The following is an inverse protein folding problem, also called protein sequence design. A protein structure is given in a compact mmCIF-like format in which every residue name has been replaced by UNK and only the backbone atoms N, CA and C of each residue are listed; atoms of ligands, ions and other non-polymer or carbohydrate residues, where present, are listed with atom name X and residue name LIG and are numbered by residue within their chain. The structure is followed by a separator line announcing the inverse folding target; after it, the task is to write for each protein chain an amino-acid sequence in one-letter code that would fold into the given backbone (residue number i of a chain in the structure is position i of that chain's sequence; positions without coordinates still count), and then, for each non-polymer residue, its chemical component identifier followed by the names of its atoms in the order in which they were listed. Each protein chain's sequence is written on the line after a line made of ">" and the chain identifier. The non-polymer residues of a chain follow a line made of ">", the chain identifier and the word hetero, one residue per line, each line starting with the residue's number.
data_IF_319090452206
#
_entry.id   IF_319090452206
#
_cell.length_a   1.000
_cell.length_b   1.000
_cell.length_c   1.000
_cell.angle_alpha   90.00
_cell.angle_beta   90.00
_cell.angle_gamma   90.00
#
_symmetry.space_group_name_H-M   'P 1'
#
loop_
_entity.id
_entity.type
_entity.pdbx_description
1 polymer ?
#
# COMPACT_ATOMS: atom_id res chain seq x y z
N UNK A 1 -13.95 -11.16 -17.75
CA UNK A 1 -12.61 -11.06 -16.96
C UNK A 1 -12.20 -9.43 -16.32
N UNK A 2 -12.06 -8.49 -17.26
CA UNK A 2 -11.70 -6.96 -17.03
C UNK A 2 -13.02 -6.25 -16.55
N UNK A 3 -13.76 -6.31 -16.37
CA UNK A 3 -15.07 -5.62 -16.19
C UNK A 3 -15.05 -5.98 -14.61
N UNK A 4 -15.04 -7.44 -14.13
CA UNK A 4 -15.28 -7.86 -12.57
C UNK A 4 -13.48 -7.70 -11.86
N UNK A 5 -12.34 -7.25 -12.31
CA UNK A 5 -10.61 -6.95 -12.03
C UNK A 5 -11.09 -5.31 -12.24
N UNK A 6 -11.31 -5.04 -12.66
CA UNK A 6 -12.03 -3.48 -12.70
C UNK A 6 -12.72 -3.19 -11.52
N UNK A 7 -14.08 -3.61 -11.30
CA UNK A 7 -15.02 -3.73 -10.08
C UNK A 7 -14.08 -3.73 -8.79
N UNK A 8 -13.52 -4.96 -8.92
CA UNK A 8 -12.50 -5.22 -7.64
C UNK A 8 -11.37 -4.44 -7.30
N UNK A 9 -11.05 -3.81 -8.18
CA UNK A 9 -10.20 -2.88 -8.32
C UNK A 9 -10.47 -1.72 -7.12
N UNK A 10 -11.58 -1.12 -7.91
CA UNK A 10 -12.34 -0.04 -7.12
C UNK A 10 -12.71 0.20 -6.34
N UNK A 11 -13.36 -1.31 -5.76
CA UNK A 11 -14.04 -1.16 -4.62
C UNK A 11 -12.82 -1.36 -3.27
N UNK A 12 -11.54 -2.71 -3.55
CA UNK A 12 -10.43 -2.59 -2.38
C UNK A 12 -10.08 -1.08 -2.17
N UNK A 13 -9.74 -0.58 -3.28
CA UNK A 13 -9.03 0.87 -2.88
C UNK A 13 -9.80 1.36 -1.90
N UNK A 14 -11.10 1.29 -1.53
CA UNK A 14 -11.48 2.27 -0.46
C UNK A 14 -12.11 1.73 0.73
N UNK A 15 -12.28 -0.03 0.67
CA UNK A 15 -13.02 -0.83 1.43
C UNK A 15 -11.82 -1.80 2.09
N UNK A 16 -10.48 -1.90 1.53
CA UNK A 16 -9.63 -2.80 2.19
C UNK A 16 -8.37 -1.61 2.09
N UNK A 17 -8.23 -0.37 2.77
CA UNK A 17 -7.37 0.13 2.53
C UNK A 17 -5.73 -0.26 2.99
N UNK A 18 -4.67 0.16 2.96
CA UNK A 18 -3.22 0.05 3.45
C UNK A 18 -3.38 0.19 4.68
N UNK A 19 -2.74 -1.08 5.30
CA UNK A 19 -2.52 -0.88 7.13
C UNK A 19 -1.52 -1.40 7.80
N UNK A 20 -0.31 -1.65 7.62
CA UNK A 20 1.03 -1.90 8.40
C UNK A 20 0.89 -2.09 9.70
N UNK A 21 -0.04 -2.26 10.75
CA UNK A 21 -0.47 -2.04 11.77
C UNK A 21 -1.22 -4.23 11.92
N UNK A 22 -2.38 -4.07 10.26
CA UNK A 22 -3.18 -5.23 10.72
C UNK A 22 -2.29 -6.96 11.36
N UNK A 23 -1.20 -7.21 10.19
CA UNK A 23 -0.85 -7.95 10.51
C UNK A 23 0.54 -8.64 11.62
N UNK A 24 0.64 -7.13 12.50
CA UNK A 24 1.44 -7.31 13.62
C UNK A 24 -0.08 -7.59 14.61
N UNK A 25 -0.89 -7.34 14.28
CA UNK A 25 -2.11 -7.85 15.49
C UNK A 25 -2.51 -9.11 15.49
N UNK A 26 -2.59 -9.57 13.97
CA UNK A 26 -3.14 -11.09 13.87
C UNK A 26 -1.63 -12.10 14.21
N UNK A 27 -0.51 -11.64 13.89
CA UNK A 27 0.64 -12.68 14.33
C UNK A 27 1.18 -12.50 16.04
N UNK A 28 1.25 -11.46 16.20
CA UNK A 28 1.82 -11.18 17.89
C UNK A 28 0.77 -10.90 18.75
N UNK A 29 -0.41 -10.36 18.60
CA UNK A 29 -1.33 -9.88 19.22
C UNK A 29 -2.80 -11.02 19.64
N UNK A 30 -3.82 -10.41 19.87
CA UNK A 30 -4.82 -11.31 20.42
C UNK A 30 -5.62 -12.12 19.33
N UNK A 31 -5.27 -11.15 17.93
CA UNK A 31 -6.28 -11.95 16.69
C UNK A 31 -6.05 -10.65 15.79
N UNK A 32 -6.62 -11.01 14.65
CA UNK A 32 -6.87 -9.81 13.51
C UNK A 32 -7.96 -8.85 13.85
N UNK A 33 -7.37 -7.31 13.54
CA UNK A 33 -8.21 -6.13 13.41
C UNK A 33 -9.73 -6.87 12.21
N UNK A 34 -10.84 -5.90 12.38
CA UNK A 34 -11.82 -6.03 11.64
C UNK A 34 -11.27 -5.70 10.21
N UNK A 35 -11.92 -6.18 9.25
CA UNK A 35 -11.53 -6.17 7.81
C UNK A 35 -11.46 -5.20 7.31
N UNK A 36 -12.34 -4.09 7.82
CA UNK A 36 -12.36 -2.30 7.03
C UNK A 36 -10.83 -1.71 7.71
N UNK A 37 -10.17 -2.32 8.76
CA UNK A 37 -8.69 -1.57 8.74
C UNK A 37 -8.01 -1.97 7.53
N UNK A 38 -8.44 -2.86 6.82
CA UNK A 38 -7.41 -3.46 5.69
C UNK A 38 -6.43 -4.44 6.27
N UNK A 39 -5.29 -4.12 5.33
CA UNK A 39 -4.14 -5.06 5.86
C UNK A 39 -2.89 -4.30 5.17
N UNK A 40 -1.86 -5.30 4.74
CA UNK A 40 0.01 -4.66 4.29
C UNK A 40 -0.27 -5.10 3.11
N UNK A 41 0.82 -4.35 2.08
CA UNK A 41 0.70 -3.98 1.11
C UNK A 41 0.51 -5.45 0.27
N UNK A 42 1.06 -6.69 0.74
CA UNK A 42 0.79 -8.02 0.36
C UNK A 42 -0.70 -8.52 0.90
N UNK A 43 -0.98 -8.12 1.84
CA UNK A 43 -2.90 -9.01 2.21
C UNK A 43 -3.98 -8.00 0.75
N UNK A 44 -3.63 -7.06 0.76
CA UNK A 44 -4.13 -6.49 -0.66
C UNK A 44 -4.33 -6.48 -1.87
N UNK A 45 -3.08 -7.16 -2.22
CA UNK A 45 -2.78 -8.20 -3.51
C UNK A 45 -3.74 -9.59 -2.96
N UNK A 46 -3.88 -10.51 -1.84
CA UNK A 46 -4.18 -11.47 -1.96
C UNK A 46 -6.06 -11.19 -1.89
N UNK A 47 -6.22 -10.43 -1.17
CA UNK A 47 -7.73 -9.90 -1.44
C UNK A 47 -8.39 -9.49 -2.43
N UNK A 48 -7.53 -9.08 -3.42
CA UNK A 48 -7.67 -8.78 -5.37
C UNK A 48 -8.04 -9.72 -5.64
N UNK A 49 -7.21 -10.94 -5.14
CA UNK A 49 -6.87 -12.18 -5.93
C UNK A 49 -8.24 -13.21 -5.75
N UNK A 50 -8.28 -13.03 -4.48
CA UNK A 50 -9.38 -13.93 -3.81
C UNK A 50 -11.01 -13.39 -4.52
N UNK A 51 -11.05 -12.20 -4.43
CA UNK A 51 -12.14 -11.32 -4.97
C UNK A 51 -12.37 -11.27 -6.51
N UNK A 52 -11.21 -11.79 -7.02
CA UNK A 52 -11.46 -11.79 -8.76
C UNK A 52 -11.86 -13.21 -9.05
N UNK A 53 -10.84 -14.16 -8.02
CA UNK A 53 -11.27 -15.85 -8.27
C UNK A 53 -12.97 -16.16 -7.78
N UNK A 54 -13.20 -15.53 -6.35
CA UNK A 54 -14.78 -16.17 -6.07
C UNK A 54 -15.57 -15.26 -7.58
N UNK A 55 -15.49 -14.49 -7.99
CA UNK A 55 -16.71 -13.12 -9.12
C UNK A 55 -16.06 -13.83 -10.32
N UNK A 56 -15.04 -14.68 -10.84
CA UNK A 56 -14.94 -14.95 -11.86
C UNK A 56 -14.29 -16.62 -12.51
N UNK A 57 -13.86 -17.49 -11.43
CA UNK A 57 -12.80 -18.48 -10.85
C UNK A 57 -11.80 -18.37 -12.23
N UNK A 58 -11.13 -17.13 -11.69
CA UNK A 58 -9.75 -16.91 -12.62
C UNK A 58 -8.67 -16.93 -11.18
N UNK A 59 -7.98 -17.47 -10.96
CA UNK A 59 -6.98 -17.35 -9.94
C UNK A 59 -5.50 -16.83 -9.95
N UNK A 60 -5.42 -15.51 -9.12
CA UNK A 60 -4.02 -15.21 -9.30
C UNK A 60 -3.12 -15.94 -9.41
N UNK A 61 -1.79 -15.44 -10.15
CA UNK A 61 -0.59 -15.68 -9.64
C UNK A 61 -0.07 -14.60 -8.84
N UNK A 62 0.45 -15.28 -7.86
CA UNK A 62 1.27 -13.97 -6.70
C UNK A 62 2.72 -13.86 -6.69
N UNK A 63 3.50 -12.86 -7.84
CA UNK A 63 4.39 -12.26 -7.49
C UNK A 63 5.26 -11.82 -6.50
N UNK A 64 6.64 -11.82 -6.14
CA UNK A 64 7.12 -11.52 -5.23
C UNK A 64 8.07 -10.09 -4.89
N UNK A 65 8.18 -9.63 -4.69
CA UNK A 65 9.97 -8.69 -4.58
C UNK A 65 9.95 -7.84 -2.66
N UNK A 66 10.96 -8.87 -2.53
CA UNK A 66 11.06 -8.85 -0.80
C UNK A 66 9.73 -8.79 -0.06
N UNK A 67 9.21 -7.82 0.31
CA UNK A 67 8.09 -7.73 1.29
C UNK A 67 6.81 -7.73 0.80
N UNK A 68 6.63 -7.25 -0.57
CA UNK A 68 5.94 -6.58 -1.50
C UNK A 68 5.36 -8.05 -2.54
N UNK A 69 3.85 -8.17 -2.26
CA UNK A 69 3.46 -9.03 -3.57
C UNK A 69 2.37 -8.29 -4.38
N UNK A 70 2.43 -8.69 -5.71
CA UNK A 70 0.80 -8.44 -6.86
C UNK A 70 0.76 -9.49 -7.26
N UNK A 71 -0.56 -9.44 -7.13
CA UNK A 71 -1.61 -9.92 -8.02
C UNK A 71 -1.82 -9.92 -9.53
N UNK A 72 -1.38 -11.18 -10.52
CA UNK A 72 -1.07 -11.54 -11.75
C UNK A 72 -2.31 -12.09 -12.36
N UNK A 73 -3.03 -11.81 -12.93
CA UNK A 73 -3.52 -12.77 -14.23
C UNK A 73 -2.90 -12.70 -15.19
N UNK A 74 -2.89 -14.26 -15.77
CA UNK A 74 -2.44 -13.96 -17.01
C UNK A 74 -3.30 -14.84 -18.10
N UNK A 75 -3.49 -14.39 -19.36
CA UNK A 75 -4.07 -15.14 -20.80
C UNK A 75 -3.25 -15.32 -22.02
N UNK A 76 -3.85 -15.87 -23.01
CA UNK A 76 -3.02 -15.91 -24.02
C UNK A 76 -2.61 -14.90 -24.67
N UNK A 77 -3.05 -13.65 -24.59
CA UNK A 77 -2.99 -12.17 -24.98
C UNK A 77 -1.95 -11.09 -24.26
N UNK A 78 -2.12 -11.64 -23.00
CA UNK A 78 -1.22 -11.02 -21.94
C UNK A 78 -0.92 -11.09 -21.07
N UNK A 79 -0.90 -10.40 -19.93
CA UNK A 79 -1.25 -10.33 -18.28
C UNK A 79 -2.18 -9.02 -17.90
N UNK A 80 -2.78 -9.29 -16.69
CA UNK A 80 -3.30 -7.92 -16.25
C UNK A 80 -2.71 -7.99 -14.35
N UNK A 81 -2.03 -7.01 -14.01
CA UNK A 81 -1.56 -7.17 -12.63
C UNK A 81 -3.04 -5.73 -11.75
N UNK A 82 -2.88 -6.13 -10.57
CA UNK A 82 -3.99 -6.11 -9.50
C UNK A 82 -2.87 -5.61 -8.37
N UNK A 83 -2.85 -4.43 -7.75
CA UNK A 83 -2.00 -4.28 -6.79
C UNK A 83 -2.36 -2.76 -6.42
N UNK A 84 -3.72 -2.77 -5.65
CA UNK A 84 -3.75 -1.81 -5.06
C UNK A 84 -2.90 -0.86 -3.80
N UNK A 85 -2.07 -1.57 -3.79
CA UNK A 85 -1.14 -0.75 -2.61
C UNK A 85 -0.42 0.70 -3.58
N UNK A 86 0.24 0.67 -4.64
CA UNK A 86 -0.08 1.22 -6.08
C UNK A 86 -0.93 1.75 -6.25
N UNK A 87 -2.04 1.68 -5.71
CA UNK A 87 -2.82 3.25 -6.15
C UNK A 87 -3.78 2.93 -7.60
N UNK A 88 -3.20 2.46 -8.14
CA UNK A 88 -3.57 2.76 -9.85
C UNK A 88 -5.15 2.27 -10.00
N UNK A 89 -5.32 3.09 -10.75
CA UNK A 89 -7.22 3.38 -10.98
C UNK A 89 -8.01 2.45 -11.72
N UNK A 90 -7.45 1.80 -12.75
CA UNK A 90 -7.80 0.92 -13.16
C UNK A 90 -6.76 -0.52 -13.58
N UNK A 91 -7.41 -1.67 -13.69
CA UNK A 91 -5.87 -2.60 -13.61
C UNK A 91 -4.65 -2.26 -14.94
N UNK A 92 -3.96 -2.87 -14.17
CA UNK A 92 -2.81 -2.87 -15.28
C UNK A 92 -2.56 -3.95 -16.23
N UNK A 93 -3.23 -3.68 -17.24
CA UNK A 93 -3.22 -4.78 -18.37
C UNK A 93 -2.11 -4.39 -19.40
N UNK A 94 -1.10 -5.06 -19.77
CA UNK A 94 -0.38 -5.61 -20.87
C UNK A 94 -0.53 -6.25 -21.86
N UNK A 95 -0.58 -6.18 -23.20
CA UNK A 95 -0.81 -7.17 -23.94
C UNK A 95 0.73 -7.30 -24.81
N UNK A 96 0.40 -8.35 -25.23
CA UNK A 96 1.66 -8.93 -25.94
C UNK A 96 2.12 -8.13 -27.16
N UNK A 97 0.72 -7.75 -27.94
CA UNK A 97 0.84 -7.02 -29.51
C UNK A 97 1.32 -5.82 -29.25
N UNK A 98 1.21 -5.08 -27.87
CA UNK A 98 1.89 -4.23 -27.50
C UNK A 98 3.55 -3.72 -27.16
N UNK A 99 4.35 -4.66 -27.70
CA UNK A 99 5.68 -5.38 -27.42
C UNK A 99 6.55 -4.54 -28.41
N UNK A 100 7.55 -3.90 -27.78
CA UNK A 100 9.06 -3.01 -28.61
C UNK A 100 9.86 -3.77 -28.12
N UNK A 101 10.45 -4.11 -28.64
CA UNK A 101 12.10 -5.08 -28.27
C UNK A 101 11.68 -5.99 -26.83
N UNK A 102 10.58 -6.78 -27.69
CA UNK A 102 10.95 -7.90 -26.04
C UNK A 102 9.87 -7.38 -24.92
N UNK A 103 9.64 -5.73 -25.27
CA UNK A 103 9.31 -5.24 -23.94
C UNK A 103 7.89 -4.63 -24.06
N UNK A 104 6.84 -4.61 -23.46
CA UNK A 104 5.68 -4.40 -23.31
C UNK A 104 5.68 -2.91 -21.72
N UNK A 105 5.09 -1.84 -22.08
CA UNK A 105 5.20 -1.11 -21.28
C UNK A 105 3.87 0.00 -21.29
N UNK A 106 3.21 0.48 -19.97
CA UNK A 106 1.91 1.09 -19.67
C UNK A 106 2.46 2.13 -18.78
N UNK A 107 1.46 3.12 -18.45
CA UNK A 107 1.75 3.82 -17.68
C UNK A 107 0.19 4.39 -17.78
N UNK A 108 -0.19 4.28 -16.17
CA UNK A 108 -1.67 4.44 -15.66
C UNK A 108 -1.31 5.22 -14.65
N UNK A 109 -2.77 6.00 -14.74
CA UNK A 109 -3.10 7.30 -13.14
C UNK A 109 -3.20 6.70 -12.11
N UNK A 110 -2.78 7.17 -11.34
CA UNK A 110 -2.65 6.62 -9.44
C UNK A 110 -2.98 7.67 -8.61
N UNK A 111 -3.98 7.18 -7.28
CA UNK A 111 -4.06 7.91 -6.61
C UNK A 111 -2.80 8.42 -5.70
N UNK A 112 -2.94 9.47 -4.87
CA UNK A 112 -3.67 10.78 -5.44
C UNK A 112 -3.61 11.43 -6.19
N UNK A 113 -4.80 11.96 -6.20
CA UNK A 113 -4.91 12.93 -7.53
C UNK A 113 -4.56 14.18 -7.06
N UNK A 114 -3.45 14.86 -6.94
CA UNK A 114 -2.81 15.60 -6.78
C UNK A 114 -2.82 17.42 -7.44
N UNK A 115 -2.66 18.49 -6.83
CA UNK A 115 -2.59 19.74 -7.32
C UNK A 115 -1.58 20.24 -7.25
N UNK A 116 -1.03 21.06 -8.88
CA UNK A 116 0.03 22.09 -8.92
C UNK A 116 -0.41 23.34 -8.33
N UNK A 117 0.55 24.45 -8.28
CA UNK A 117 0.52 25.79 -7.28
C UNK A 117 -0.14 26.25 -8.33
N UNK A 118 -0.71 25.88 -9.85
CA UNK A 118 -1.69 26.83 -10.70
C UNK A 118 -3.02 25.92 -10.34
N UNK A 119 -3.13 25.09 -9.89
CA UNK A 119 -4.87 24.33 -9.61
C UNK A 119 -4.62 23.27 -10.63
N UNK A 120 -3.74 23.04 -11.49
CA UNK A 120 -3.82 22.03 -12.67
C UNK A 120 -4.07 20.61 -12.40
N UNK A 121 -4.36 19.70 -12.21
CA UNK A 121 -4.38 18.28 -12.05
C UNK A 121 -2.80 17.39 -11.91
N UNK A 122 -2.14 17.17 -11.09
CA UNK A 122 -0.87 16.32 -11.06
C UNK A 122 -1.24 15.18 -10.52
N UNK A 123 -1.81 13.86 -10.99
CA UNK A 123 -2.09 12.63 -10.83
C UNK A 123 -0.47 11.95 -10.10
N UNK A 124 -0.80 10.84 -9.25
CA UNK A 124 0.21 9.95 -9.29
C UNK A 124 0.37 8.77 -10.50
N UNK A 125 1.40 8.26 -10.87
CA UNK A 125 1.19 7.26 -12.01
C UNK A 125 1.76 6.14 -11.36
N UNK A 126 1.62 4.46 -12.07
CA UNK A 126 2.39 3.87 -12.16
C UNK A 126 2.67 3.22 -13.49
N UNK A 127 4.11 3.58 -13.66
CA UNK A 127 4.78 2.99 -14.43
C UNK A 127 5.19 1.38 -14.85
N UNK A 128 4.39 0.75 -15.47
CA UNK A 128 4.86 -0.71 -15.56
C UNK A 128 5.45 -1.35 -16.96
N UNK A 129 6.43 -2.22 -16.82
CA UNK A 129 7.15 -3.20 -17.88
C UNK A 129 7.45 -4.37 -17.97
N UNK A 130 6.71 -4.73 -18.48
CA UNK A 130 6.69 -6.66 -18.93
C UNK A 130 8.02 -6.62 -20.22
N UNK A 131 8.93 -6.84 -19.23
CA UNK A 131 10.16 -7.70 -20.07
C UNK A 131 9.53 -9.04 -20.66
N UNK A 132 9.50 -9.61 -22.06
CA UNK A 132 8.83 -11.08 -22.58
C UNK A 132 9.99 -11.80 -22.67
N UNK A 133 11.38 -11.60 -22.38
CA UNK A 133 12.07 -13.19 -22.47
C UNK A 133 12.67 -13.13 -21.06
N UNK A 134 12.84 -12.37 -20.31
CA UNK A 134 12.47 -13.45 -18.85
C UNK A 134 11.23 -13.06 -18.12
N UNK A 135 10.11 -12.67 -18.78
CA UNK A 135 8.88 -12.68 -18.15
C UNK A 135 8.63 -11.93 -16.90
N UNK A 136 10.43 -10.83 -16.75
CA UNK A 136 10.14 -10.11 -15.41
C UNK A 136 9.18 -8.96 -15.82
N UNK A 137 8.39 -8.05 -14.59
CA UNK A 137 7.84 -6.77 -14.43
C UNK A 137 8.56 -6.23 -13.62
N UNK A 138 8.68 -4.94 -14.09
CA UNK A 138 8.64 -4.07 -13.19
C UNK A 138 7.61 -2.66 -12.62
N UNK A 139 7.48 -3.15 -11.91
CA UNK A 139 6.85 -1.68 -11.16
C UNK A 139 6.86 -0.55 -10.28
N UNK A 140 6.80 0.81 -11.01
CA UNK A 140 7.57 2.22 -10.67
C UNK A 140 5.94 3.43 -10.15
N UNK A 141 5.85 3.38 -8.87
CA UNK A 141 4.74 4.02 -8.41
C UNK A 141 5.56 5.28 -8.16
N UNK A 142 4.79 6.74 -8.96
CA UNK A 142 5.52 7.49 -8.79
C UNK A 142 4.80 8.71 -8.24
N UNK A 143 5.15 9.74 -7.29
CA UNK A 143 4.26 10.54 -6.81
C UNK A 143 4.64 11.93 -7.40
N UNK A 144 3.54 13.18 -7.36
CA UNK A 144 3.64 14.12 -7.91
C UNK A 144 3.87 14.84 -6.50
N UNK A 145 5.33 15.92 -6.43
CA UNK A 145 5.75 16.69 -5.30
C UNK A 145 5.06 17.85 -5.36
N UNK A 146 4.78 18.47 -4.92
CA UNK A 146 3.90 20.19 -5.16
C UNK A 146 5.49 20.71 -4.65
N UNK A 147 6.01 20.25 -3.71
CA UNK A 147 7.56 21.19 -3.17
C UNK A 147 8.32 21.31 -4.28
N UNK A 148 8.55 20.11 -4.87
CA UNK A 148 9.78 19.50 -6.37
C UNK A 148 9.27 20.28 -7.22
N UNK A 149 8.05 20.51 -7.67
CA UNK A 149 7.15 20.40 -8.63
C UNK A 149 6.91 19.42 -9.61
N UNK A 150 7.89 18.23 -9.63
CA UNK A 150 7.77 17.10 -10.67
C UNK A 150 7.46 16.42 -9.89
N UNK A 151 7.11 14.31 -10.64
CA UNK A 151 7.15 13.14 -10.48
C UNK A 151 8.16 12.73 -9.25
N UNK A 152 8.08 11.81 -8.46
CA UNK A 152 9.41 11.28 -7.31
C UNK A 152 9.07 9.83 -7.62
N UNK A 153 10.23 9.23 -7.69
CA UNK A 153 9.44 7.70 -7.27
C UNK A 153 9.17 7.19 -5.97
N UNK A 154 8.50 7.32 -5.52
CA UNK A 154 7.89 6.26 -4.19
C UNK A 154 8.12 4.94 -4.12
N UNK A 155 8.00 4.28 -4.75
CA UNK A 155 8.33 2.99 -4.67
C UNK A 155 8.42 2.04 -6.13
N UNK A 156 9.29 1.11 -6.14
CA UNK A 156 9.81 0.42 -7.25
C UNK A 156 10.04 -0.87 -6.62
N UNK A 157 9.77 -2.00 -7.84
CA UNK A 157 9.54 -3.69 -7.23
C UNK A 157 9.62 -4.16 -8.67
N UNK A 158 10.58 -5.29 -8.68
CA UNK A 158 10.54 -5.84 -10.30
C UNK A 158 10.65 -7.69 -9.36
N UNK A 159 9.43 -7.43 -10.10
CA UNK A 159 8.15 -8.87 -9.79
C UNK A 159 9.31 -10.07 -11.38
N UNK A 160 10.38 -10.31 -10.36
CA UNK A 160 10.89 -11.85 -11.05
C UNK A 160 9.71 -12.71 -11.81
N UNK A 161 9.92 -14.00 -12.50
CA UNK A 161 9.17 -15.14 -13.07
C UNK A 161 9.06 -16.21 -12.33
N UNK A 162 10.55 -16.78 -11.28
CA UNK A 162 11.07 -17.29 -10.70
C UNK A 162 10.37 -17.07 -9.25
N UNK A 163 10.11 -15.80 -8.96
CA UNK A 163 9.43 -15.38 -7.64
C UNK A 163 8.26 -15.32 -7.37
N UNK A 164 7.47 -16.56 -6.83
CA UNK A 164 6.12 -16.63 -7.35
C UNK A 164 5.82 -17.42 -5.45
N UNK A 165 5.11 -16.51 -5.00
CA UNK A 165 4.15 -17.25 -3.94
C UNK A 165 3.38 -18.71 -4.44
N UNK A 166 3.61 -19.92 -3.86
CA UNK A 166 2.99 -21.12 -3.91
C UNK A 166 1.65 -21.17 -3.01
N UNK A 167 1.45 -20.22 -2.00
CA UNK A 167 0.41 -20.24 -0.92
C UNK A 167 0.38 -18.78 -0.38
N UNK A 168 -0.86 -18.07 -0.43
CA UNK A 168 -1.43 -16.96 0.37
C UNK A 168 -2.44 -17.16 0.80
N UNK A 169 -2.53 -16.72 2.16
CA UNK A 169 -1.24 -16.00 2.67
C UNK A 169 -0.63 -17.04 3.18
N UNK A 170 1.18 -16.95 3.16
CA UNK A 170 2.17 -17.41 3.36
C UNK A 170 2.07 -18.15 4.91
N UNK A 171 2.80 -19.51 5.20
CA UNK A 171 2.81 -19.64 6.61
C UNK A 171 2.98 -18.97 7.64
N UNK A 172 2.61 -18.78 9.07
CA UNK A 172 3.32 -17.72 10.14
C UNK A 172 4.63 -17.05 10.14
N UNK A 173 5.09 -18.44 9.72
CA UNK A 173 7.17 -18.49 10.54
C UNK A 173 7.41 -17.83 9.12
N UNK A 174 7.16 -17.90 7.60
CA UNK A 174 7.54 -17.43 6.77
C UNK A 174 7.09 -15.32 6.98
N UNK A 175 6.15 -15.41 7.80
CA UNK A 175 5.40 -13.74 7.52
C UNK A 175 6.21 -12.87 8.94
N UNK A 176 5.98 -13.85 9.95
CA UNK A 176 6.65 -13.16 11.11
C UNK A 176 7.81 -12.04 11.33
N UNK A 177 8.83 -12.52 10.68
CA UNK A 177 10.52 -12.19 10.07
C UNK A 177 10.06 -10.97 9.56
N UNK A 178 9.12 -10.97 8.59
CA UNK A 178 8.85 -9.86 7.63
C UNK A 178 8.26 -8.79 8.21
N UNK A 179 7.66 -8.80 9.22
CA UNK A 179 7.18 -7.73 9.89
C UNK A 179 7.73 -7.09 10.83
N UNK A 180 9.12 -7.45 11.18
CA UNK A 180 9.90 -7.23 12.02
C UNK A 180 11.54 -6.44 11.18
N UNK A 181 11.42 -6.55 9.78
CA UNK A 181 12.10 -6.06 9.07
C UNK A 181 12.71 -4.56 9.50
N UNK A 182 13.66 -4.19 9.12
CA UNK A 182 14.78 -3.01 9.69
C UNK A 182 13.90 -1.90 8.88
N UNK A 183 13.56 -1.74 7.90
CA UNK A 183 12.53 -1.03 7.06
C UNK A 183 11.00 -0.22 7.29
N UNK A 184 10.98 -1.52 8.56
CA UNK A 184 9.24 -1.09 8.92
C UNK A 184 9.40 0.22 10.62
N UNK A 185 10.06 1.02 9.78
CA UNK A 185 9.85 2.36 10.79
C UNK A 185 9.06 3.08 11.28
N UNK A 186 7.77 2.87 10.74
CA UNK A 186 6.59 3.16 11.29
C UNK A 186 5.21 1.98 11.37
N UNK A 187 4.35 2.30 11.94
CA UNK A 187 3.01 1.59 11.17
C UNK A 187 1.76 2.86 11.04
N UNK A 188 1.46 2.70 10.19
CA UNK A 188 0.21 3.35 9.58
C UNK A 188 -1.06 2.26 9.01
N UNK A 189 -1.88 3.47 9.20
CA UNK A 189 -3.16 3.01 8.34
C UNK A 189 -3.34 4.26 7.10
N UNK A 190 -3.19 3.47 5.79
CA UNK A 190 -3.66 4.69 4.51
C UNK A 190 -4.65 4.70 3.84
N UNK A 191 -5.54 5.51 3.76
CA UNK A 191 -7.14 5.07 3.20
C UNK A 191 -7.49 6.53 1.84
N UNK A 192 -7.74 5.58 1.01
CA UNK A 192 -8.82 6.16 0.08
C UNK A 192 -10.25 6.23 0.57
N UNK A 193 -10.72 8.07 0.90
CA UNK A 193 -12.07 8.51 1.14
C UNK A 193 -12.99 7.63 0.13
N UNK A 194 -14.10 6.79 0.57
CA UNK A 194 -14.99 6.10 -0.39
C UNK A 194 -15.71 7.39 -1.14
N UNK A 195 -16.26 8.16 -0.88
CA UNK A 195 -16.77 9.13 -1.38
C UNK A 195 -15.78 10.31 -2.19
N UNK A 196 -15.21 11.52 -1.47
CA UNK A 196 -14.63 12.03 -1.68
C UNK A 196 -12.85 11.55 -2.57
N UNK A 197 -12.48 10.35 -2.38
CA UNK A 197 -11.66 9.94 -3.26
C UNK A 197 -9.99 10.50 -2.69
N UNK A 198 -10.12 11.21 -1.51
CA UNK A 198 -9.08 11.92 -0.87
C UNK A 198 -8.41 11.00 -0.27
N UNK A 199 -6.49 11.05 -0.43
CA UNK A 199 -5.81 10.18 0.36
C UNK A 199 -5.78 10.39 1.61
N UNK A 200 -5.53 9.74 2.77
CA UNK A 200 -5.05 10.74 3.95
C UNK A 200 -4.89 9.06 4.70
N UNK A 201 -3.15 9.63 5.18
CA UNK A 201 -2.59 8.39 6.38
C UNK A 201 -2.90 9.14 7.78
N UNK A 202 -3.03 8.15 8.91
CA UNK A 202 -2.51 8.25 10.14
C UNK A 202 -0.94 7.39 10.43
N UNK A 203 -0.03 7.97 10.95
CA UNK A 203 1.42 7.34 10.75
C UNK A 203 1.74 7.52 12.57
N UNK A 204 2.05 6.34 12.86
CA UNK A 204 3.19 6.17 14.33
C UNK A 204 4.94 6.02 13.69
N UNK A 205 5.31 6.77 13.95
CA UNK A 205 6.48 6.62 13.79
C UNK A 205 7.13 5.58 14.72
N UNK A 206 8.33 4.39 14.66
CA UNK A 206 8.57 3.29 15.26
C UNK A 206 9.99 3.69 15.96
N UNK A 207 10.78 4.95 15.29
CA UNK A 207 12.03 5.53 15.44
C UNK A 207 12.02 6.83 15.37
N UNK A 208 13.17 7.06 15.93
CA UNK A 208 14.03 9.04 16.34
C UNK A 208 14.27 8.94 17.43
N UNK A 209 15.90 9.30 17.39
CA UNK A 209 16.31 10.25 19.01
C UNK A 209 15.35 10.35 20.00
N UNK A 210 15.32 9.52 21.38
CA UNK A 210 14.64 9.65 22.21
C UNK A 210 13.12 10.19 22.18
N UNK A 211 12.53 9.55 21.01
CA UNK A 211 10.97 9.58 21.07
C UNK A 211 9.93 8.63 21.82
N UNK A 212 9.38 9.12 22.67
CA UNK A 212 8.51 8.26 23.50
C UNK A 212 7.40 7.69 22.12
N UNK A 213 6.95 6.77 22.22
CA UNK A 213 6.29 6.19 21.26
C UNK A 213 4.78 5.93 21.70
N UNK A 214 4.09 7.16 22.02
CA UNK A 214 2.58 7.01 22.03
C UNK A 214 1.86 8.13 21.09
N UNK A 215 0.69 8.44 21.45
CA UNK A 215 -0.35 9.33 20.83
C UNK A 215 0.10 10.81 20.39
N UNK A 216 0.75 11.27 21.35
CA UNK A 216 1.66 12.45 20.86
C UNK A 216 2.80 12.38 19.81
N UNK A 217 3.12 10.77 19.39
CA UNK A 217 4.06 10.91 18.31
C UNK A 217 3.30 10.84 17.02
N UNK A 218 1.80 10.24 17.06
CA UNK A 218 1.57 10.19 15.51
C UNK A 218 1.46 11.49 14.69
N UNK A 219 1.04 11.40 13.40
CA UNK A 219 1.38 12.22 12.53
C UNK A 219 0.50 11.79 11.50
N UNK A 220 -0.18 12.93 10.50
CA UNK A 220 -0.98 12.51 8.93
C UNK A 220 -0.63 13.22 8.11
N UNK A 221 -0.71 12.29 6.92
CA UNK A 221 -0.48 12.87 5.79
C UNK A 221 -1.49 12.87 4.62
N UNK A 222 -1.93 14.27 4.73
CA UNK A 222 -2.97 14.53 3.70
C UNK A 222 -2.87 14.21 1.84
N UNK A 223 -3.91 14.66 1.17
CA UNK A 223 -3.68 14.29 -0.08
C UNK A 223 -2.56 14.77 -0.80
N UNK A 224 -2.17 15.91 -0.95
CA UNK A 224 -1.37 16.76 -1.08
C UNK A 224 0.16 16.31 -0.56
N UNK A 225 -0.12 15.65 0.51
CA UNK A 225 1.33 14.84 1.12
C UNK A 225 1.88 15.88 2.58
N UNK A 226 1.15 16.69 3.26
CA UNK A 226 1.67 17.76 4.12
C UNK A 226 1.31 16.96 5.05
N UNK A 227 2.36 16.73 5.97
CA UNK A 227 2.58 16.36 7.19
C UNK A 227 1.67 17.39 8.08
N UNK A 228 1.38 16.54 9.03
CA UNK A 228 0.69 17.23 10.00
C UNK A 228 1.02 17.08 11.64
N UNK A 229 1.06 17.39 12.53
CA UNK A 229 1.31 17.16 13.61
C UNK A 229 0.33 17.19 14.64
N UNK A 230 0.13 16.41 16.08
CA UNK A 230 -0.75 16.55 17.20
C UNK A 230 -1.07 17.69 17.67
N UNK A 231 -2.53 18.30 17.71
CA UNK A 231 -2.42 19.89 18.48
C UNK A 231 -2.70 20.61 16.93
N UNK A 232 -2.70 20.09 16.20
CA UNK A 232 -2.88 20.94 14.50
C UNK A 232 -4.25 20.75 14.30
N UNK A 233 -5.08 22.12 13.83
CA UNK A 233 -6.42 21.51 13.04
C UNK A 233 -6.31 20.74 11.44
N UNK A 234 -5.00 20.83 11.04
CA UNK A 234 -4.86 19.42 9.51
C UNK A 234 -4.82 18.11 10.38
N UNK A 235 -4.33 18.03 11.04
CA UNK A 235 -4.07 16.75 12.35
C UNK A 235 -5.48 16.30 12.42
N UNK A 236 -6.57 17.08 12.92
CA UNK A 236 -7.34 16.81 13.79
C UNK A 236 -8.80 16.08 12.66
N UNK A 237 -8.62 16.43 11.45
CA UNK A 237 -9.49 16.71 9.95
C UNK A 237 -8.62 15.81 9.04
N UNK A 238 -7.40 15.53 9.08
CA UNK A 238 -7.07 14.36 8.47
C UNK A 238 -7.02 12.77 9.23
N UNK A 239 -6.93 12.63 10.49
CA UNK A 239 -7.64 11.74 11.49
C UNK A 239 -8.92 11.09 11.30
N UNK A 240 -10.12 11.90 11.17
CA UNK A 240 -11.28 12.31 11.19
C UNK A 240 -11.35 11.33 9.66
N UNK A 241 -10.88 12.15 8.64
CA UNK A 241 -11.16 11.40 7.11
C UNK A 241 -10.49 9.87 7.35
N UNK A 242 -9.27 9.65 8.01
CA UNK A 242 -9.21 8.24 8.01
C UNK A 242 -10.13 7.51 8.98
N UNK A 243 -10.25 7.53 9.90
CA UNK A 243 -11.57 7.16 11.25
C UNK A 243 -12.73 6.91 10.11
N UNK A 244 -13.16 7.52 9.45
CA UNK A 244 -14.65 7.90 8.43
C UNK A 244 -14.02 6.62 7.55
N UNK A 245 -13.40 6.67 6.81
CA UNK A 245 -13.07 5.68 5.40
C UNK A 245 -12.87 4.60 6.08
N UNK A 246 -11.98 4.08 7.79
CA UNK A 246 -12.17 2.97 8.19
C UNK A 246 -13.48 2.40 8.49
N UNK A 247 -14.31 3.43 8.79
CA UNK A 247 -15.76 3.11 9.57
C UNK A 247 -15.42 2.88 11.07
N UNK A 248 -14.44 3.52 11.56
CA UNK A 248 -14.20 3.17 13.13
C UNK A 248 -14.31 4.90 13.91
N UNK A 249 -14.31 4.58 14.83
CA UNK A 249 -13.97 5.71 15.67
C UNK A 249 -12.18 6.33 16.01
N UNK A 250 -12.31 7.78 15.69
CA UNK A 250 -10.63 8.05 15.75
C UNK A 250 -9.97 7.37 16.50
N UNK A 251 -10.38 6.61 18.16
CA UNK A 251 -9.92 6.67 19.12
C UNK A 251 -9.29 4.89 18.98
N UNK A 252 -10.10 4.29 18.13
CA UNK A 252 -10.38 2.74 17.84
C UNK A 252 -9.02 3.06 16.70
N UNK A 253 -8.80 3.85 15.97
CA UNK A 253 -7.51 3.77 15.16
C UNK A 253 -6.56 4.50 15.55
N UNK A 254 -6.38 4.89 16.62
CA UNK A 254 -5.26 5.41 17.33
C UNK A 254 -4.83 4.02 18.30
N UNK A 255 -5.51 3.38 18.85
CA UNK A 255 -5.36 2.49 19.58
C UNK A 255 -4.79 1.08 18.91
N UNK A 256 -5.34 0.88 17.72
CA UNK A 256 -5.04 -0.27 16.75
C UNK A 256 -3.13 0.21 16.54
N UNK A 257 -3.02 1.56 16.10
CA UNK A 257 -1.69 1.94 16.44
C UNK A 257 -0.33 1.92 16.96
N UNK A 258 -1.34 2.08 18.15
CA UNK A 258 -0.27 1.99 19.24
C UNK A 258 -0.09 0.67 19.83
N UNK A 259 -1.20 -0.33 19.63
CA UNK A 259 -0.56 -1.36 20.37
C UNK A 259 0.24 -2.57 19.59
N UNK A 260 -0.08 -2.16 17.72
CA UNK A 260 0.84 -2.58 16.96
C UNK A 260 2.30 -2.19 17.32
N UNK A 261 2.60 -0.89 17.62
CA UNK A 261 3.88 -0.87 17.98
C UNK A 261 4.41 -1.15 19.11
N UNK A 262 3.92 -1.20 20.11
CA UNK A 262 3.93 -2.78 21.21
C UNK A 262 4.09 -3.49 20.80
N UNK A 263 3.43 -4.10 20.23
CA UNK A 263 3.33 -6.25 19.95
C UNK A 263 4.91 -5.93 19.09
N UNK A 264 4.92 -5.15 17.83
CA UNK A 264 6.43 -4.80 17.13
C UNK A 264 7.70 -4.96 18.33
N UNK A 265 7.52 -3.84 19.51
CA UNK A 265 8.62 -3.45 20.09
C UNK A 265 8.84 -4.67 20.87
N UNK A 266 7.84 -5.50 21.37
CA UNK A 266 7.86 -6.83 22.48
C UNK A 266 8.34 -7.86 21.34
N UNK A 267 8.22 -7.95 20.06
CA UNK A 267 8.92 -9.25 19.52
C UNK A 267 9.86 -8.73 18.42
N UNK A 268 10.59 -7.91 18.78
CA UNK A 268 11.69 -6.95 18.10
C UNK A 268 12.79 -7.94 18.65
N UNK A 269 14.04 -7.83 17.97
CA UNK A 269 15.11 -8.55 18.14
C UNK A 269 15.79 -7.17 19.09
N UNK A 270 16.10 -7.47 20.11
CA UNK A 270 16.88 -6.23 21.44
C UNK A 270 18.38 -5.65 20.39
N UNK A 271 19.15 -5.91 19.23
CA UNK A 271 19.88 -5.05 17.98
C UNK A 271 18.93 -4.39 17.04
N UNK A 272 17.97 -4.90 16.90
CA UNK A 272 16.48 -3.96 15.58
C UNK A 272 16.89 -2.80 15.97
N UNK A 273 17.67 -2.11 15.23
CA UNK A 273 18.18 -0.65 14.73
C UNK A 273 16.86 -0.42 13.48
N UNK A 274 16.47 0.65 13.53
CA UNK A 274 15.42 1.52 12.69
C UNK A 274 15.69 2.49 12.37
N UNK A 275 15.62 2.96 11.09
CA UNK A 275 16.02 4.09 10.66
C UNK A 275 14.48 5.21 10.78
N UNK A 276 14.86 6.33 11.11
CA UNK A 276 14.08 7.60 11.04
C UNK A 276 12.83 7.71 10.36
N UNK A 277 11.92 7.68 10.62
CA UNK A 277 10.54 7.92 9.44
C UNK A 277 10.84 9.61 8.88
N UNK A 278 11.08 9.40 7.39
CA UNK A 278 10.77 10.19 6.77
C UNK A 278 10.11 10.86 6.80
N UNK A 279 9.87 12.38 7.18
CA UNK A 279 9.02 13.57 7.50
C UNK A 279 8.94 14.15 6.43
N UNK A 280 9.27 13.95 5.09
CA UNK A 280 9.88 14.85 4.05
C UNK A 280 8.19 14.81 2.83
N UNK A 281 7.74 16.15 2.92
CA UNK A 281 6.50 16.88 2.13
C UNK A 281 7.37 15.75 0.57
N UNK A 282 6.87 15.08 0.33
CA UNK A 282 7.24 14.13 -0.81
C UNK A 282 5.91 15.07 -1.05
#
# INVERSE_FOLDING_TARGET
>A
MQEVQRSVLAELLTSYPYNSASQLHEYFGGGPLPPSFGGSCAWQSFEAGRAVAERSGVESEYRIDGRHVAAVHRDAEGITILDPYLLHRLPLRLERADAVDSTVSLTAEAYPLRVRADGSPAPSRVRVRWNLDDDSVGLNYLRFSPRRGHQVISRSFLMRADQVLTEAPPAADRVRPLLLHPEQHSVSVRVLHPDTRQLAELVLPLAGQGQRIDAQSLITKDNQGAVARRGTRAFDRDREVVADAVGAPVQDVESALLEAAELHRGAAPAALDLADYSLEDE
#
